data_IF_856117528701
#
_entry.id   IF_856117528701
#
_cell.length_a   1.000
_cell.length_b   1.000
_cell.length_c   1.000
_cell.angle_alpha   90.00
_cell.angle_beta   90.00
_cell.angle_gamma   90.00
#
_symmetry.space_group_name_H-M   'P 1'
#
loop_
_entity.id
_entity.type
_entity.pdbx_description
1 polymer ?
#
# COMPACT_ATOMS: atom_id res chain seq x y z
N UNK A 1 -0.89 -17.17 -17.83
CA UNK A 1 -0.90 -16.23 -16.26
C UNK A 1 -0.78 -14.83 -17.61
N UNK A 2 -1.67 -14.15 -17.62
CA UNK A 2 -1.80 -12.81 -17.73
C UNK A 2 -1.55 -11.53 -16.91
N UNK A 3 -0.72 -10.33 -16.90
CA UNK A 3 -0.35 -9.37 -15.71
C UNK A 3 -1.81 -8.55 -15.85
N UNK A 4 -2.52 -8.36 -16.85
CA UNK A 4 -4.02 -8.03 -17.00
C UNK A 4 -5.17 -8.45 -15.82
N UNK A 5 -4.89 -9.80 -15.98
CA UNK A 5 -5.63 -10.36 -14.70
C UNK A 5 -5.74 -9.88 -13.21
N UNK A 6 -3.98 -10.21 -12.79
CA UNK A 6 -3.57 -9.95 -11.89
C UNK A 6 -3.75 -8.50 -11.76
N UNK A 7 -3.92 -7.34 -12.24
CA UNK A 7 -4.33 -5.92 -12.30
C UNK A 7 -5.92 -6.27 -11.44
N UNK A 8 -7.11 -6.77 -12.76
CA UNK A 8 -8.09 -6.14 -12.14
C UNK A 8 -8.42 -7.03 -10.99
N UNK A 9 -7.96 -8.10 -10.44
CA UNK A 9 -8.06 -8.57 -9.15
C UNK A 9 -7.13 -7.73 -7.96
N UNK A 10 -6.54 -7.16 -8.39
CA UNK A 10 -5.97 -6.33 -7.13
C UNK A 10 -6.84 -4.55 -7.18
N UNK A 11 -7.85 -4.55 -8.51
CA UNK A 11 -8.50 -3.27 -8.15
C UNK A 11 -10.00 -4.29 -7.32
N UNK A 12 -10.01 -5.21 -7.80
CA UNK A 12 -11.27 -5.44 -7.07
C UNK A 12 -10.88 -6.18 -5.47
N UNK A 13 -9.68 -6.00 -4.63
CA UNK A 13 -9.63 -5.70 -3.39
C UNK A 13 -8.79 -4.53 -2.94
N UNK A 14 -8.82 -3.47 -3.91
CA UNK A 14 -8.06 -2.16 -3.54
C UNK A 14 -6.86 -2.28 -3.32
N UNK A 15 -6.21 -2.65 -3.65
CA UNK A 15 -4.58 -2.66 -3.45
C UNK A 15 -4.37 -3.40 -3.10
N UNK A 16 -4.60 -4.73 -1.90
CA UNK A 16 -4.58 -5.92 -1.63
C UNK A 16 -3.60 -6.47 -2.10
N UNK A 17 -2.80 -7.72 -1.50
CA UNK A 17 -1.94 -8.54 -2.22
C UNK A 17 -2.69 -10.24 -1.44
N UNK A 18 -3.69 -9.84 -0.75
CA UNK A 18 -4.32 -11.02 -0.32
C UNK A 18 -5.14 -11.54 -2.00
N UNK A 19 -5.01 -11.43 -2.87
CA UNK A 19 -5.41 -12.31 -4.29
C UNK A 19 -4.78 -13.61 -4.76
N UNK A 20 -6.09 -14.61 -5.14
CA UNK A 20 -4.88 -15.52 -5.83
C UNK A 20 -4.70 -15.27 -7.32
N UNK A 21 -3.87 -15.51 -7.44
CA UNK A 21 -3.85 -15.28 -8.83
C UNK A 21 -4.49 -16.06 -9.80
N UNK A 22 -4.80 -15.09 -10.55
CA UNK A 22 -6.18 -15.49 -11.84
C UNK A 22 -5.54 -17.01 -12.68
N UNK A 23 -5.81 -18.15 -12.54
CA UNK A 23 -5.13 -19.02 -13.77
C UNK A 23 -6.32 -19.18 -14.71
N UNK A 24 -6.03 -18.17 -15.86
CA UNK A 24 -6.69 -17.94 -16.69
C UNK A 24 -6.44 -19.33 -18.12
N UNK A 25 -5.81 -20.29 -17.62
CA UNK A 25 -6.09 -21.54 -17.88
C UNK A 25 -5.32 -21.17 -19.62
N UNK A 26 -4.17 -20.49 -20.22
CA UNK A 26 -4.01 -19.64 -21.49
C UNK A 26 -3.95 -20.86 -21.94
N UNK A 27 -3.15 -21.63 -21.47
CA UNK A 27 -2.88 -23.04 -22.77
C UNK A 27 -3.66 -23.99 -23.28
N UNK A 28 -4.75 -23.72 -22.56
CA UNK A 28 -6.04 -24.53 -22.97
C UNK A 28 -6.93 -23.68 -23.68
N UNK A 29 -7.27 -22.27 -23.38
CA UNK A 29 -8.22 -21.60 -24.07
C UNK A 29 -7.25 -21.45 -25.58
N UNK A 30 -6.12 -21.14 -25.69
CA UNK A 30 -5.42 -20.91 -27.00
C UNK A 30 -5.30 -22.57 -27.92
N UNK A 31 -5.27 -23.38 -27.31
CA UNK A 31 -5.43 -24.71 -27.88
C UNK A 31 -6.94 -24.74 -28.69
N UNK A 32 -8.11 -24.02 -28.01
CA UNK A 32 -9.29 -24.23 -28.37
C UNK A 32 -9.82 -22.68 -29.06
N UNK A 33 -8.70 -21.71 -29.46
CA UNK A 33 -9.11 -20.91 -30.15
C UNK A 33 -10.09 -19.83 -29.38
N UNK A 34 -9.81 -19.80 -28.16
CA UNK A 34 -10.82 -18.82 -27.53
C UNK A 34 -9.93 -17.99 -26.39
N UNK A 35 -9.06 -18.12 -26.46
CA UNK A 35 -7.62 -16.85 -25.75
C UNK A 35 -7.93 -15.58 -26.30
N UNK A 36 -8.43 -14.73 -25.56
CA UNK A 36 -8.85 -13.58 -26.07
C UNK A 36 -7.42 -12.69 -25.80
N UNK A 37 -7.48 -11.58 -26.61
CA UNK A 37 -6.28 -10.71 -27.24
C UNK A 37 -5.91 -9.55 -26.07
N UNK A 38 -6.59 -9.26 -25.47
CA UNK A 38 -6.59 -8.40 -24.17
C UNK A 38 -7.62 -9.28 -23.35
N UNK A 39 -7.88 -8.41 -21.49
CA UNK A 39 -8.45 -8.55 -21.13
C UNK A 39 -9.62 -7.51 -20.65
N UNK A 40 -10.64 -7.55 -20.76
CA UNK A 40 -11.80 -6.38 -19.87
C UNK A 40 -12.01 -6.45 -18.33
N UNK A 41 -11.64 -4.96 -18.32
CA UNK A 41 -11.82 -4.53 -16.83
C UNK A 41 -13.54 -3.86 -16.29
N UNK A 42 -14.63 -4.47 -15.85
CA UNK A 42 -15.93 -3.92 -15.62
C UNK A 42 -15.67 -2.86 -15.35
N UNK A 43 -16.39 -1.66 -16.22
CA UNK A 43 -16.69 -0.46 -15.31
C UNK A 43 -16.85 -0.18 -14.11
N UNK A 44 -17.29 -0.66 -13.35
CA UNK A 44 -18.03 -0.83 -11.80
C UNK A 44 -16.55 -1.07 -11.02
N UNK A 45 -16.20 -2.05 -11.29
CA UNK A 45 -14.58 -2.69 -10.99
C UNK A 45 -13.89 -1.55 -10.70
N UNK A 46 -13.68 -0.81 -11.73
CA UNK A 46 -12.72 0.62 -12.15
C UNK A 46 -13.26 1.78 -11.38
N UNK A 47 -14.43 2.03 -11.20
CA UNK A 47 -15.09 3.00 -10.67
C UNK A 47 -14.97 3.07 -9.50
N UNK A 48 -15.22 1.81 -9.08
CA UNK A 48 -15.29 1.36 -6.96
C UNK A 48 -13.92 1.30 -6.63
N UNK A 49 -12.92 0.81 -7.51
CA UNK A 49 -11.60 1.24 -6.85
C UNK A 49 -11.04 3.04 -7.34
N UNK A 50 -11.29 3.56 -8.49
CA UNK A 50 -11.14 4.96 -7.88
C UNK A 50 -11.22 5.84 -6.99
N UNK A 51 -13.20 5.76 -6.75
CA UNK A 51 -13.76 6.13 -5.69
C UNK A 51 -13.26 6.38 -4.44
N UNK A 52 -12.33 4.95 -4.09
CA UNK A 52 -12.02 4.35 -3.02
C UNK A 52 -10.57 5.05 -2.87
N UNK A 53 -9.58 5.67 -3.96
CA UNK A 53 -8.21 6.30 -4.04
C UNK A 53 -8.73 7.97 -3.96
N UNK A 54 -9.53 7.86 -4.31
CA UNK A 54 -10.25 9.43 -4.30
C UNK A 54 -10.58 9.92 -3.06
N UNK A 55 -11.81 8.91 -2.37
CA UNK A 55 -11.88 9.08 -0.78
C UNK A 55 -10.86 9.39 0.30
N UNK A 56 -9.52 9.23 -0.30
CA UNK A 56 -8.41 9.28 0.81
C UNK A 56 -7.70 10.81 0.61
N UNK A 57 -8.05 11.61 0.77
CA UNK A 57 -7.47 13.10 0.92
C UNK A 57 -5.90 13.12 0.90
N UNK A 58 -4.98 13.11 -0.19
CA UNK A 58 -3.49 12.96 0.39
C UNK A 58 -3.27 14.04 1.38
N UNK A 59 -3.62 15.42 1.47
CA UNK A 59 -3.43 16.19 2.47
C UNK A 59 -3.62 15.88 4.15
N UNK A 60 -4.64 14.97 4.23
CA UNK A 60 -5.12 13.86 5.25
C UNK A 60 -3.89 13.38 5.89
N UNK A 61 -3.75 12.28 4.63
CA UNK A 61 -2.11 10.72 4.58
C UNK A 61 -1.12 12.02 5.54
N UNK A 62 -1.23 12.88 4.84
CA UNK A 62 0.46 13.90 4.95
C UNK A 62 0.10 14.50 6.44
N UNK A 63 -1.13 15.21 6.97
CA UNK A 63 -1.29 15.82 7.52
C UNK A 63 -0.96 14.60 8.94
N UNK A 64 -1.39 13.02 8.73
CA UNK A 64 -1.07 12.70 9.68
C UNK A 64 0.25 11.85 10.11
N UNK A 65 0.43 11.66 8.96
CA UNK A 65 2.14 11.23 8.55
C UNK A 65 3.00 12.58 9.35
N UNK A 66 2.60 13.81 8.89
CA UNK A 66 3.21 15.01 9.55
C UNK A 66 3.12 14.98 11.32
N UNK A 67 1.98 14.50 11.74
CA UNK A 67 1.91 14.53 13.11
C UNK A 67 2.55 13.55 13.95
N UNK A 68 2.44 11.89 13.23
CA UNK A 68 3.75 10.97 13.52
C UNK A 68 4.91 11.36 13.64
N UNK A 69 5.70 12.03 12.63
CA UNK A 69 6.70 12.30 12.54
C UNK A 69 7.37 13.44 13.28
N UNK A 70 6.21 14.44 14.08
CA UNK A 70 6.58 14.97 15.19
C UNK A 70 6.25 14.70 16.50
N UNK A 71 6.05 13.69 17.07
CA UNK A 71 5.86 12.62 17.70
C UNK A 71 7.19 12.10 17.72
N UNK A 72 7.38 11.69 17.52
CA UNK A 72 8.70 10.76 17.31
C UNK A 72 10.43 11.48 17.30
N UNK A 73 10.16 12.78 17.11
CA UNK A 73 11.18 13.93 16.72
C UNK A 73 10.87 14.31 18.56
N UNK A 74 9.88 14.58 19.00
CA UNK A 74 9.79 15.00 20.51
C UNK A 74 10.28 14.12 21.44
N UNK A 75 10.31 12.26 20.97
CA UNK A 75 10.55 11.50 21.72
C UNK A 75 12.15 11.28 21.84
N UNK A 76 12.60 11.73 20.90
CA UNK A 76 13.77 11.35 20.39
C UNK A 76 14.96 12.42 21.05
N UNK A 77 14.54 13.67 20.69
CA UNK A 77 14.38 14.85 21.75
C UNK A 77 14.51 15.12 23.36
N UNK A 78 13.89 14.30 24.21
CA UNK A 78 13.76 13.61 25.49
C UNK A 78 14.47 12.83 25.45
N UNK A 79 14.91 11.52 24.79
CA UNK A 79 15.58 10.41 24.68
C UNK A 79 17.26 11.24 24.95
N UNK A 80 17.67 12.48 23.97
CA UNK A 80 19.03 12.81 24.06
C UNK A 80 19.19 13.22 25.09
N UNK A 81 18.09 14.24 25.89
CA UNK A 81 18.41 15.06 27.45
C UNK A 81 18.74 14.23 27.85
N UNK A 82 17.72 12.85 28.00
CA UNK A 82 18.22 12.17 29.32
C UNK A 82 19.64 11.17 29.25
N UNK A 83 19.93 10.31 28.22
CA UNK A 83 21.01 10.53 27.80
C UNK A 83 22.26 11.60 28.46
N UNK A 84 22.23 12.73 28.10
CA UNK A 84 23.24 13.29 28.41
C UNK A 84 23.05 13.95 29.89
N UNK A 85 21.57 13.67 30.79
CA UNK A 85 21.81 14.01 32.24
C UNK A 85 22.70 12.61 32.81
N UNK A 86 22.05 11.69 32.43
CA UNK A 86 23.33 9.94 32.97
C UNK A 86 24.74 10.29 32.85
N UNK A 87 25.19 10.83 31.57
CA UNK A 87 26.62 10.80 31.37
C UNK A 87 26.83 12.33 31.95
N UNK A 88 26.31 13.18 32.53
CA UNK A 88 27.01 14.08 33.27
C UNK A 88 27.20 13.76 34.97
N UNK A 89 26.19 12.88 35.18
CA UNK A 89 26.38 11.99 36.64
C UNK A 89 27.15 11.22 36.74
N UNK A 90 27.84 10.57 35.81
CA UNK A 90 28.87 9.31 36.17
C UNK A 90 30.17 10.37 36.08
N UNK A 91 30.07 11.39 35.06
CA UNK A 91 31.44 12.07 35.84
C UNK A 91 31.80 12.71 36.92
N UNK A 92 31.14 12.74 37.80
CA UNK A 92 31.26 13.90 39.17
C UNK A 92 31.82 12.97 40.17
N UNK A 93 32.34 11.87 39.96
CA UNK A 93 33.01 11.19 41.17
C UNK A 93 34.55 11.11 41.30
#
# INVERSE_FOLDING_TARGET
>A
MSLQACLIETMILFGDNAYKLPHMSKEKHERKGMLPLNVSCPCEVFDAARSKLDGISSADLDRALAAEMEEVRCINELAQELEAIVLCDDESD
#
